data_IF_708242467059
#
_entry.id   IF_708242467059
#
_cell.length_a   1.000
_cell.length_b   1.000
_cell.length_c   1.000
_cell.angle_alpha   90.00
_cell.angle_beta   90.00
_cell.angle_gamma   90.00
#
_symmetry.space_group_name_H-M   'P 1'
#
loop_
_entity.id
_entity.type
_entity.pdbx_description
1 polymer ?
#
# COMPACT_ATOMS: atom_id res chain seq x y z
N UNK A 1 -24.46 -0.96 -0.83
CA UNK A 1 -23.07 -1.58 -1.16
C UNK A 1 -22.73 -2.80 -2.06
N UNK A 2 -22.18 -3.23 -3.36
CA UNK A 2 -21.37 -4.05 -3.31
C UNK A 2 -20.55 -4.59 -2.45
N UNK A 3 -20.59 -5.83 -2.10
CA UNK A 3 -19.14 -6.45 -1.36
C UNK A 3 -17.86 -6.17 -1.70
N UNK A 4 -17.64 -5.99 -3.05
CA UNK A 4 -16.52 -5.99 -3.81
C UNK A 4 -15.93 -4.12 -4.11
N UNK A 5 -16.57 -3.12 -3.80
CA UNK A 5 -16.62 -1.95 -3.45
C UNK A 5 -15.94 -1.21 -2.40
N UNK A 6 -15.78 -2.55 -1.35
CA UNK A 6 -15.18 -2.71 -0.12
C UNK A 6 -13.21 -2.72 -0.59
N UNK A 7 -12.52 -3.27 -1.59
CA UNK A 7 -12.09 -3.91 -2.21
C UNK A 7 -11.11 -1.86 -2.46
N UNK A 8 -11.49 -0.95 -3.02
CA UNK A 8 -11.30 -0.15 -3.16
C UNK A 8 -11.64 0.80 -2.11
N UNK A 9 -12.21 1.21 -1.66
CA UNK A 9 -12.49 1.63 -0.36
C UNK A 9 -13.17 1.00 1.25
N UNK A 10 -12.45 0.31 1.73
CA UNK A 10 -13.72 -0.51 2.80
C UNK A 10 -14.00 0.65 3.80
N UNK A 11 -15.22 0.15 3.93
CA UNK A 11 -16.07 1.06 4.97
C UNK A 11 -16.92 0.20 5.60
N UNK A 12 -17.16 0.71 7.14
CA UNK A 12 -18.00 -0.18 7.99
C UNK A 12 -17.71 -1.72 8.15
N UNK A 13 -18.25 -2.50 8.66
CA UNK A 13 -17.97 -3.87 9.15
C UNK A 13 -17.34 -4.37 8.29
N UNK A 14 -18.36 -4.80 7.28
CA UNK A 14 -18.03 -5.52 5.99
C UNK A 14 -16.20 -4.95 5.51
N UNK A 15 -16.11 -3.35 5.89
CA UNK A 15 -14.54 -3.03 5.43
C UNK A 15 -13.71 -3.88 5.92
N UNK A 16 -13.91 -3.71 7.63
CA UNK A 16 -13.14 -4.69 8.18
C UNK A 16 -12.73 -6.47 7.60
N UNK A 17 -13.50 -6.81 7.83
CA UNK A 17 -13.76 -8.26 7.09
C UNK A 17 -12.98 -7.82 5.45
N UNK A 18 -13.17 -7.19 4.67
CA UNK A 18 -12.60 -7.24 3.36
C UNK A 18 -11.17 -7.02 3.53
N UNK A 19 -10.72 -5.91 4.57
CA UNK A 19 -9.34 -5.75 4.69
C UNK A 19 -8.40 -6.97 5.54
N UNK A 20 -8.95 -7.85 6.13
CA UNK A 20 -8.45 -8.69 6.91
C UNK A 20 -8.54 -10.12 5.68
N UNK A 21 -9.51 -10.27 4.58
CA UNK A 21 -9.39 -11.04 3.60
C UNK A 21 -8.01 -10.97 2.08
N UNK A 22 -7.96 -9.02 2.34
CA UNK A 22 -7.26 -8.89 1.64
C UNK A 22 -5.85 -9.14 2.27
N UNK A 23 -5.34 -8.61 3.70
CA UNK A 23 -4.05 -9.44 4.15
C UNK A 23 -3.44 -10.69 3.78
N UNK A 24 -4.84 -11.83 4.13
CA UNK A 24 -4.62 -13.12 3.58
C UNK A 24 -4.06 -13.75 1.73
N UNK A 25 -5.14 -13.07 1.59
CA UNK A 25 -5.19 -13.37 0.06
C UNK A 25 -3.84 -12.97 -0.87
N UNK A 26 -3.64 -11.61 -0.54
CA UNK A 26 -2.26 -11.44 -1.43
C UNK A 26 -0.77 -11.52 -0.67
N UNK A 27 -1.09 -12.68 0.36
CA UNK A 27 0.19 -12.61 0.95
C UNK A 27 1.70 -13.22 0.16
N UNK A 28 1.05 -14.10 -0.44
CA UNK A 28 1.77 -15.03 -1.42
C UNK A 28 2.66 -13.79 -2.48
N UNK A 29 2.34 -12.99 -3.11
CA UNK A 29 2.28 -11.75 -4.19
C UNK A 29 2.90 -10.84 -3.41
N UNK A 30 2.63 -10.06 -2.15
CA UNK A 30 3.79 -9.51 -1.01
C UNK A 30 5.07 -10.25 -0.81
N UNK A 31 5.07 -11.71 -0.35
CA UNK A 31 5.98 -12.51 -0.53
C UNK A 31 7.47 -12.34 -1.58
N UNK A 32 6.69 -12.96 -2.81
CA UNK A 32 7.28 -11.95 -3.87
C UNK A 32 7.96 -11.20 -4.48
N UNK A 33 7.35 -10.00 -4.32
CA UNK A 33 7.24 -8.85 -4.43
C UNK A 33 8.66 -8.31 -3.80
N UNK A 34 8.47 -8.69 -2.29
CA UNK A 34 9.61 -8.34 -1.14
C UNK A 34 11.03 -9.31 -1.89
N UNK A 35 10.67 -10.37 -2.66
CA UNK A 35 12.09 -11.18 -2.68
C UNK A 35 12.76 -10.86 -3.45
N UNK A 36 12.32 -9.48 -4.97
CA UNK A 36 12.74 -8.65 -5.71
C UNK A 36 13.80 -7.27 -4.94
N UNK A 37 13.43 -7.24 -3.22
CA UNK A 37 14.23 -5.81 -3.23
C UNK A 37 15.19 -6.44 -2.19
N UNK A 38 16.55 -5.77 -1.46
CA UNK A 38 17.03 -5.68 -0.84
C UNK A 38 16.61 -4.37 -0.27
N UNK A 39 16.21 -4.55 0.83
CA UNK A 39 16.13 -3.20 1.92
C UNK A 39 17.06 -2.83 3.22
N UNK A 40 17.50 -1.76 3.21
CA UNK A 40 18.62 -1.36 4.39
C UNK A 40 18.07 -1.41 5.31
N UNK A 41 19.12 -1.52 6.16
CA UNK A 41 18.19 -2.51 7.78
C UNK A 41 17.78 -1.02 8.47
N UNK A 42 18.08 0.66 8.12
CA UNK A 42 18.59 2.05 8.70
C UNK A 42 16.94 2.91 7.81
N UNK A 43 16.74 1.88 7.13
CA UNK A 43 15.49 2.68 5.92
C UNK A 43 14.62 3.26 6.23
N UNK A 44 14.22 4.60 5.74
CA UNK A 44 12.85 5.38 5.90
C UNK A 44 11.53 4.89 4.91
N UNK A 45 10.75 4.70 5.24
CA UNK A 45 9.62 3.48 4.14
C UNK A 45 8.52 4.32 4.51
N UNK A 46 8.06 4.09 3.00
CA UNK A 46 6.14 4.64 3.17
C UNK A 46 5.40 3.87 1.86
N UNK A 47 4.56 2.98 2.54
CA UNK A 47 3.73 2.15 2.20
C UNK A 47 2.09 2.79 1.23
N UNK A 48 2.08 2.96 0.59
CA UNK A 48 1.12 3.58 0.02
C UNK A 48 -0.23 2.54 -0.21
N UNK A 49 -1.27 3.02 0.10
CA UNK A 49 -2.92 2.08 0.38
C UNK A 49 -1.95 0.80 0.96
N UNK A 50 -1.51 0.81 2.11
CA UNK A 50 -0.99 -0.37 3.24
C UNK A 50 -2.73 -0.82 3.79
N UNK A 51 -3.76 -0.48 3.40
CA UNK A 51 -5.08 -1.84 3.44
C UNK A 51 -4.46 -2.16 5.23
N UNK A 52 -5.16 -3.14 5.19
CA UNK A 52 -5.29 -3.62 6.31
C UNK A 52 -3.51 -3.76 7.45
N UNK A 53 -2.35 -3.43 7.06
CA UNK A 53 -1.53 -3.66 7.46
C UNK A 53 -0.35 -4.23 7.40
N UNK A 54 -0.50 -5.56 6.61
CA UNK A 54 0.19 -6.38 6.45
C UNK A 54 2.00 -6.06 6.28
N UNK A 55 2.08 -5.31 5.55
CA UNK A 55 3.23 -5.62 4.72
C UNK A 55 3.81 -4.38 5.26
N UNK A 56 3.47 -3.54 6.03
CA UNK A 56 3.79 -2.54 6.65
C UNK A 56 4.94 -3.65 7.99
N UNK A 57 4.39 -4.36 8.43
CA UNK A 57 5.57 -5.79 9.46
C UNK A 57 6.15 -6.41 8.53
N UNK A 58 6.26 -6.98 7.34
CA UNK A 58 7.04 -7.13 6.71
C UNK A 58 8.47 -6.48 6.53
N UNK A 59 7.69 -5.02 6.17
CA UNK A 59 9.05 -3.88 5.99
C UNK A 59 9.45 -3.53 7.76
N UNK A 60 8.71 -3.59 8.72
CA UNK A 60 9.41 -3.51 9.94
C UNK A 60 10.29 -4.52 9.91
N UNK A 61 10.24 -5.91 9.61
CA UNK A 61 11.19 -6.91 10.19
C UNK A 61 12.44 -6.22 9.07
N UNK A 62 12.47 -5.85 8.18
CA UNK A 62 13.74 -5.59 7.06
C UNK A 62 14.74 -4.71 7.33
N UNK A 63 13.54 -3.77 7.87
CA UNK A 63 14.05 -2.29 8.19
C UNK A 63 14.25 -1.84 9.86
N UNK A 64 14.59 -3.04 10.20
CA UNK A 64 14.91 -2.86 11.68
C UNK A 64 15.21 -2.27 12.80
N UNK A 65 16.16 -1.31 12.17
CA UNK A 65 16.68 0.46 13.04
C UNK A 65 16.23 1.49 11.68
N UNK A 66 15.00 1.39 10.95
CA UNK A 66 14.54 2.26 10.28
C UNK A 66 13.19 2.49 11.00
N UNK A 67 12.29 3.07 9.90
CA UNK A 67 11.22 3.51 10.54
C UNK A 67 10.25 3.39 8.81
N UNK A 68 8.67 2.76 9.91
CA UNK A 68 7.70 2.63 8.29
C UNK A 68 6.40 3.18 8.66
N UNK A 69 6.52 4.25 7.59
CA UNK A 69 5.17 4.61 7.91
C UNK A 69 3.88 3.96 6.34
N UNK A 70 2.91 3.33 6.83
CA UNK A 70 1.52 3.04 6.22
C UNK A 70 0.79 4.60 6.11
N UNK A 71 0.05 4.37 4.78
CA UNK A 71 -0.53 5.87 4.15
C UNK A 71 -2.16 5.25 3.37
N UNK A 72 -3.19 5.24 4.11
CA UNK A 72 -4.25 4.72 3.50
C UNK A 72 -5.17 5.90 3.48
N UNK A 73 -6.07 6.01 2.16
CA UNK A 73 -7.11 6.73 2.18
C UNK A 73 -8.47 6.65 3.00
N UNK A 74 -8.82 5.24 3.45
CA UNK A 74 -9.87 5.09 4.24
C UNK A 74 -9.08 5.13 5.71
N UNK A 75 -10.17 5.61 6.37
CA UNK A 75 -10.23 5.25 7.74
C UNK A 75 -10.38 3.98 8.74
N UNK A 76 -10.79 3.28 7.88
CA UNK A 76 -11.40 1.93 8.64
C UNK A 76 -10.22 0.82 7.89
N UNK A 77 -9.03 0.95 6.78
CA UNK A 77 -7.67 0.63 6.49
C UNK A 77 -6.54 0.84 7.64
N UNK A 78 -6.79 2.82 7.76
CA UNK A 78 -5.86 2.77 8.64
C UNK A 78 -6.43 2.77 10.12
N UNK A 79 -7.50 2.49 10.80
CA UNK A 79 -7.67 1.56 11.79
C UNK A 79 -7.84 0.19 11.95
N UNK A 80 -7.69 -0.68 11.01
CA UNK A 80 -6.96 -1.86 11.30
C UNK A 80 -5.54 -2.07 11.12
N UNK A 81 -5.01 -1.08 10.95
CA UNK A 81 -3.48 -0.89 10.23
C UNK A 81 -2.86 -0.71 11.23
N UNK A 82 -3.80 0.17 12.04
CA UNK A 82 -2.71 1.14 13.26
C UNK A 82 -3.10 -0.26 14.68
N UNK A 83 -4.19 -1.21 14.31
CA UNK A 83 -3.91 -2.26 15.45
C UNK A 83 -3.35 -3.45 15.29
N UNK A 84 -3.18 -3.89 13.90
CA UNK A 84 -2.64 -5.01 13.59
C UNK A 84 -0.54 -4.39 13.78
N UNK A 85 -0.70 -3.15 13.94
CA UNK A 85 1.30 -2.95 13.80
C UNK A 85 1.51 -1.91 15.40
N UNK A 86 0.45 -1.73 16.09
CA UNK A 86 0.36 -1.24 17.57
C UNK A 86 1.22 -1.46 18.27
N UNK A 87 2.17 -2.71 18.07
CA UNK A 87 3.60 -2.49 19.12
C UNK A 87 4.74 -1.45 18.60
N UNK A 88 4.63 -1.76 17.28
CA UNK A 88 5.52 -1.10 16.60
C UNK A 88 5.04 0.30 16.25
N UNK A 89 3.87 0.81 16.69
CA UNK A 89 3.28 2.37 17.19
C UNK A 89 4.25 2.57 18.76
N UNK A 90 3.71 2.24 19.27
CA UNK A 90 3.92 2.49 20.65
C UNK A 90 5.27 2.60 20.51
N UNK A 91 6.48 1.37 19.91
CA UNK A 91 7.71 1.56 20.05
C UNK A 91 8.32 2.82 19.26
N UNK A 92 7.34 3.53 18.59
CA UNK A 92 7.69 4.94 17.35
C UNK A 92 8.59 4.41 16.49
N UNK A 93 8.51 2.73 15.77
CA UNK A 93 8.89 2.48 14.65
C UNK A 93 8.22 2.62 13.35
N UNK A 94 6.64 3.04 13.81
CA UNK A 94 5.55 3.15 12.56
C UNK A 94 4.39 3.88 12.50
N UNK A 95 4.21 4.77 11.79
CA UNK A 95 2.89 5.15 11.41
C UNK A 95 2.11 5.07 10.89
N UNK A 96 0.87 5.38 11.25
CA UNK A 96 0.03 4.69 10.03
C UNK A 96 -0.84 6.07 10.08
N UNK A 97 -0.88 6.62 8.93
CA UNK A 97 -2.00 8.37 8.84
C UNK A 97 -2.68 7.89 7.26
N UNK A 98 -4.31 8.84 7.68
CA UNK A 98 -5.01 8.58 6.46
C UNK A 98 -4.19 9.55 5.38
N UNK A 99 -3.95 9.18 4.44
CA UNK A 99 -3.96 10.33 3.10
C UNK A 99 -4.41 9.54 1.85
N UNK A 100 -4.20 10.75 0.49
CA UNK A 100 -4.36 10.08 -0.58
C UNK A 100 -3.09 10.77 -1.47
N UNK A 101 -3.00 9.79 -2.24
CA UNK A 101 -1.63 9.61 -3.07
C UNK A 101 -1.48 10.83 -3.81
N UNK A 102 -2.08 11.28 -4.04
CA UNK A 102 -2.57 12.65 -5.36
C UNK A 102 -1.72 13.53 -4.42
N UNK A 103 -1.49 13.75 -3.54
CA UNK A 103 -1.07 14.77 -2.76
C UNK A 103 -0.44 14.03 -0.58
N UNK A 104 0.51 13.44 -1.00
CA UNK A 104 1.03 12.84 -0.31
C UNK A 104 1.64 13.64 1.04
N UNK A 105 1.39 13.56 2.54
CA UNK A 105 1.44 14.44 3.43
C UNK A 105 2.62 14.35 4.35
N UNK A 106 3.43 14.83 2.99
CA UNK A 106 5.09 14.41 4.07
C UNK A 106 6.20 15.27 3.01
N UNK A 107 7.34 15.61 3.93
CA UNK A 107 8.47 16.51 2.77
C UNK A 107 9.24 15.92 1.63
N UNK A 108 9.31 16.43 0.78
CA UNK A 108 10.42 16.27 -0.64
C UNK A 108 11.27 15.04 0.35
N UNK A 109 11.67 14.20 -0.69
CA UNK A 109 13.48 13.58 -0.13
C UNK A 109 13.30 12.81 1.13
N UNK A 110 11.79 12.08 1.43
CA UNK A 110 11.62 11.67 2.92
C UNK A 110 12.50 10.49 3.06
N UNK A 111 11.73 9.57 1.86
CA UNK A 111 11.92 8.00 2.01
C UNK A 111 12.68 7.15 0.98
N UNK A 112 13.73 6.47 1.52
CA UNK A 112 14.31 5.32 0.64
C UNK A 112 13.11 4.53 0.16
N UNK A 113 12.42 4.19 0.94
CA UNK A 113 11.45 3.33 -0.34
C UNK A 113 10.15 4.05 -0.18
N UNK A 114 9.42 3.59 -1.07
CA UNK A 114 7.71 3.87 -1.56
C UNK A 114 7.40 2.30 -1.84
N UNK A 115 6.65 1.88 -1.11
CA UNK A 115 5.11 0.59 -2.10
C UNK A 115 4.54 0.71 -2.48
N UNK A 116 3.92 0.03 -3.11
CA UNK A 116 2.67 0.09 -3.45
C UNK A 116 2.24 -1.40 -3.93
N UNK A 117 1.01 -1.85 -3.20
CA UNK A 117 0.91 -3.57 -3.53
C UNK A 117 -0.74 -3.24 -3.08
N UNK A 118 -1.03 -3.77 -4.79
CA UNK A 118 -2.49 -4.44 -5.28
C UNK A 118 -3.02 -2.76 -5.31
N UNK A 119 -2.71 -1.60 -5.24
CA UNK A 119 -3.19 -0.21 -4.95
C UNK A 119 -3.33 0.83 -6.08
N UNK A 120 -2.59 0.74 -6.98
CA UNK A 120 -1.94 1.55 -8.46
C UNK A 120 -3.35 1.32 -9.24
N UNK A 121 -4.24 0.37 -9.34
CA UNK A 121 -5.66 0.35 -10.07
C UNK A 121 -6.89 1.22 -9.42
N UNK A 122 -6.19 1.87 -8.30
CA UNK A 122 -7.30 2.79 -7.61
C UNK A 122 -7.00 4.43 -7.74
N UNK A 123 -5.48 4.25 -8.14
CA UNK A 123 -5.07 5.90 -7.97
C UNK A 123 -5.47 7.06 -9.29
N UNK A 124 -6.34 7.80 -8.32
CA UNK A 124 -6.53 9.08 -9.27
C UNK A 124 -5.65 9.57 -10.24
N UNK A 125 -5.42 9.25 -11.54
CA UNK A 125 -4.50 10.16 -11.99
C UNK A 125 -3.37 10.02 -12.01
N UNK A 126 -2.45 8.59 -12.73
CA UNK A 126 -1.29 8.32 -12.40
C UNK A 126 0.08 9.24 -12.71
N UNK A 127 -0.24 10.00 -13.78
CA UNK A 127 1.21 11.33 -13.79
C UNK A 127 0.91 11.47 -12.47
N UNK A 128 0.13 12.20 -11.29
CA UNK A 128 -0.08 13.42 -10.44
C UNK A 128 0.54 12.11 -9.10
N UNK A 129 0.14 10.96 -9.20
CA UNK A 129 -0.21 10.12 -7.79
C UNK A 129 1.84 9.87 -8.26
N UNK A 130 2.61 9.63 -9.68
CA UNK A 130 3.78 9.19 -9.43
C UNK A 130 4.84 10.37 -9.07
N UNK A 131 4.00 11.42 -9.42
CA UNK A 131 4.93 13.20 -9.29
C UNK A 131 5.28 13.18 -7.27
N UNK A 132 3.69 12.68 -7.29
CA UNK A 132 4.03 12.73 -5.18
C UNK A 132 4.96 11.72 -5.06
N UNK A 133 4.87 10.45 -5.45
CA UNK A 133 5.53 9.28 -5.17
C UNK A 133 7.25 9.85 -5.42
N UNK A 134 7.78 10.37 -6.49
CA UNK A 134 9.02 10.70 -7.04
C UNK A 134 8.98 11.59 -5.94
N UNK A 135 8.41 12.82 -5.67
CA UNK A 135 8.73 14.00 -4.74
C UNK A 135 8.94 13.85 -3.70
N UNK A 136 8.69 12.53 -2.84
CA UNK A 136 8.39 12.06 -1.57
C UNK A 136 10.12 11.31 -1.34
N UNK A 137 10.48 10.47 -2.63
CA UNK A 137 11.73 9.32 -2.50
C UNK A 137 12.50 10.52 -2.48
N UNK A 138 13.46 9.95 -1.54
CA UNK A 138 14.95 10.56 -2.01
C UNK A 138 15.90 10.18 -3.02
N UNK A 139 17.20 11.18 -3.36
CA UNK A 139 17.18 10.22 -4.62
C UNK A 139 17.97 9.25 -4.45
N UNK A 140 18.12 8.37 -5.50
CA UNK A 140 18.06 6.94 -5.89
C UNK A 140 17.26 5.69 -4.58
N UNK A 141 16.51 6.68 -4.03
CA UNK A 141 15.31 5.81 -3.28
C UNK A 141 14.17 5.20 -4.25
N UNK A 142 13.96 3.93 -3.86
CA UNK A 142 13.16 2.66 -4.87
C UNK A 142 11.40 2.56 -4.62
N UNK A 143 10.91 3.16 -5.61
CA UNK A 143 9.36 3.16 -5.87
C UNK A 143 9.08 1.43 -5.83
N UNK A 144 8.70 0.43 -5.41
CA UNK A 144 8.08 -1.27 -5.39
C UNK A 144 6.78 -0.71 -5.67
N UNK A 145 6.33 -1.25 -7.02
CA UNK A 145 5.12 -1.88 -7.57
C UNK A 145 4.92 -2.87 -7.43
N UNK A 146 4.25 -3.59 -6.87
CA UNK A 146 3.43 -5.26 -7.15
C UNK A 146 2.04 -5.23 -6.96
N UNK A 147 1.63 -5.68 -8.64
CA UNK A 147 0.47 -6.29 -9.03
C UNK A 147 0.10 -7.26 -9.22
N UNK A 148 -1.34 -7.97 -9.08
CA UNK A 148 -1.32 -9.04 -9.93
C UNK A 148 -2.08 -9.22 -11.13
N UNK A 149 -2.26 -8.17 -11.40
CA UNK A 149 -3.35 -7.85 -12.77
C UNK A 149 -1.84 -6.93 -13.73
N UNK A 150 -2.08 -7.27 -14.68
CA UNK A 150 -0.93 -6.82 -15.56
C UNK A 150 -1.48 -6.34 -16.97
N UNK A 151 -3.13 -6.52 -17.12
CA UNK A 151 -4.19 -6.51 -18.62
C UNK A 151 -3.41 -7.55 -19.33
N UNK A 152 -2.51 -8.45 -19.33
CA UNK A 152 -2.71 -9.96 -19.71
C UNK A 152 -3.60 -10.90 -19.78
N UNK A 153 -4.16 -11.22 -18.18
CA UNK A 153 -5.09 -11.94 -17.89
C UNK A 153 -6.49 -12.05 -18.16
N UNK A 154 -6.77 -12.99 -18.31
CA UNK A 154 -8.10 -12.91 -18.79
C UNK A 154 -9.36 -12.21 -17.92
N UNK A 155 -8.81 -12.96 -16.27
CA UNK A 155 -9.77 -12.46 -15.18
C UNK A 155 -9.50 -10.92 -14.84
N UNK A 156 -8.55 -10.29 -15.96
CA UNK A 156 -8.61 -8.69 -15.60
C UNK A 156 -9.44 -8.06 -16.25
N UNK A 157 -10.54 -8.78 -16.86
CA UNK A 157 -11.65 -8.59 -17.67
C UNK A 157 -12.99 -8.36 -16.61
N UNK A 158 -12.63 -9.45 -16.12
CA UNK A 158 -13.71 -9.89 -14.66
C UNK A 158 -13.92 -8.72 -13.50
N UNK A 159 -12.62 -8.61 -13.31
CA UNK A 159 -12.35 -7.68 -12.26
C UNK A 159 -12.67 -5.96 -12.73
N UNK A 160 -12.04 -5.53 -13.49
CA UNK A 160 -12.61 -4.05 -13.64
C UNK A 160 -14.46 -3.92 -14.24
N UNK A 161 -15.32 -5.32 -14.43
CA UNK A 161 -16.83 -5.17 -14.24
C UNK A 161 -17.18 -5.57 -13.00
N UNK A 162 -16.36 -5.98 -12.24
CA UNK A 162 -17.02 -6.36 -10.68
C UNK A 162 -16.84 -5.34 -9.60
N UNK A 163 -15.51 -4.06 -9.78
CA UNK A 163 -15.12 -3.23 -8.89
C UNK A 163 -15.00 -2.01 -9.94
N UNK A 164 -15.85 -0.90 -9.61
CA UNK A 164 -16.05 -0.04 -10.13
C UNK A 164 -14.77 1.29 -9.69
N UNK A 165 -14.32 1.84 -11.08
CA UNK A 165 -13.56 2.59 -11.32
C UNK A 165 -11.77 1.79 -11.41
N UNK A 166 -11.68 0.26 -10.98
CA UNK A 166 -10.38 -0.05 -11.18
C UNK A 166 -9.92 -0.02 -12.29
N UNK A 167 -8.83 0.54 -13.05
CA UNK A 167 -7.93 0.61 -13.99
C UNK A 167 -6.70 -0.59 -14.07
N UNK A 168 -6.77 -0.81 -15.01
CA UNK A 168 -5.54 -2.27 -15.32
C UNK A 168 -4.51 -1.49 -16.25
N UNK A 169 -3.21 -1.50 -16.14
CA UNK A 169 -2.23 -0.84 -16.73
C UNK A 169 -1.04 -1.64 -17.11
N UNK A 170 -1.22 -1.87 -18.40
CA UNK A 170 -0.18 -2.87 -19.27
C UNK A 170 1.37 -2.10 -19.03
N UNK A 171 2.06 -2.41 -18.68
CA UNK A 171 3.80 -2.30 -18.97
C UNK A 171 4.24 -1.86 -19.99
#
# INVERSE_FOLDING_TARGET
MRFFENTRKPQGFSGKLMTKMMNSGHAKLSQWGFSNISAKSDAEVLDVGCGGGANIAVWLDRCRNGHVTGMDYSEVSVAESQKLNALAIKQGKCNVVQGDVSAIPFSDATFDYVSAFETVYFWPGLVKCFSEVNRVLKSEGIFLICNESDGTNTADEKWTKMINGMKIYTS
#
